data_IF_649877536794
#
_entry.id   IF_649877536794
#
_cell.length_a   1.000
_cell.length_b   1.000
_cell.length_c   1.000
_cell.angle_alpha   90.00
_cell.angle_beta   90.00
_cell.angle_gamma   90.00
#
_symmetry.space_group_name_H-M   'P 1'
#
loop_
_entity.id
_entity.type
_entity.pdbx_description
1 polymer ?
#
# COMPACT_ATOMS: atom_id res chain seq x y z
N UNK A 1 -30.09 44.93 -35.20
CA UNK A 1 -29.05 45.11 -33.70
C UNK A 1 -29.26 43.35 -33.86
N UNK A 2 -28.30 42.60 -33.80
CA UNK A 2 -28.44 41.18 -33.25
C UNK A 2 -27.02 40.92 -31.84
N UNK A 3 -28.02 40.98 -30.96
CA UNK A 3 -27.00 40.42 -29.49
C UNK A 3 -26.38 39.15 -30.03
N UNK A 4 -25.36 39.12 -30.30
CA UNK A 4 -24.69 37.85 -30.01
C UNK A 4 -24.31 37.11 -28.56
N UNK A 5 -24.86 36.49 -27.74
CA UNK A 5 -25.03 36.19 -26.78
C UNK A 5 -23.91 35.31 -26.82
N UNK A 6 -22.46 35.22 -26.62
CA UNK A 6 -21.24 34.09 -26.79
C UNK A 6 -21.51 33.61 -24.94
N UNK A 7 -22.37 32.54 -25.17
CA UNK A 7 -22.29 31.53 -24.27
C UNK A 7 -20.89 31.35 -23.65
N UNK A 8 -20.70 31.32 -22.42
CA UNK A 8 -19.09 30.84 -21.94
C UNK A 8 -19.73 29.47 -21.71
N UNK A 9 -19.03 28.67 -22.21
CA UNK A 9 -18.67 27.32 -21.79
C UNK A 9 -17.86 27.42 -20.15
N UNK A 10 -18.14 27.34 -19.66
CA UNK A 10 -17.20 27.44 -18.10
C UNK A 10 -17.14 25.75 -18.87
N UNK A 11 -15.44 25.14 -18.77
CA UNK A 11 -15.16 23.84 -18.62
C UNK A 11 -14.55 23.56 -17.64
N UNK A 12 -15.61 23.14 -16.64
CA UNK A 12 -15.29 22.90 -15.12
C UNK A 12 -14.34 21.29 -15.59
N UNK A 13 -13.07 21.88 -15.34
CA UNK A 13 -11.79 21.31 -15.24
C UNK A 13 -12.85 20.75 -13.72
N UNK A 14 -13.07 18.90 -14.01
CA UNK A 14 -13.17 18.27 -12.60
C UNK A 14 -11.39 17.51 -12.41
N UNK A 15 -10.63 18.67 -11.45
CA UNK A 15 -9.61 17.69 -10.89
C UNK A 15 -9.89 16.37 -10.29
N UNK A 16 -9.83 15.78 -11.11
CA UNK A 16 -10.12 14.75 -9.55
C UNK A 16 -8.89 14.71 -9.31
N UNK A 17 -9.01 14.40 -7.60
CA UNK A 17 -7.83 14.04 -6.66
C UNK A 17 -7.61 12.54 -6.90
N UNK A 18 -6.47 12.66 -7.88
CA UNK A 18 -5.73 11.14 -8.08
C UNK A 18 -5.62 10.56 -6.29
N UNK A 19 -6.23 10.23 -5.68
CA UNK A 19 -5.90 9.23 -4.76
C UNK A 19 -5.67 8.18 -5.15
N UNK A 20 -4.27 7.91 -4.86
CA UNK A 20 -3.42 6.88 -5.54
C UNK A 20 -5.35 5.97 -5.35
N UNK A 21 -5.65 5.33 -6.25
CA UNK A 21 -6.31 4.11 -5.75
C UNK A 21 -5.90 2.83 -4.92
N UNK A 22 -6.77 3.09 -3.91
CA UNK A 22 -6.22 1.70 -3.02
C UNK A 22 -6.08 0.54 -3.72
N UNK A 23 -5.20 -0.23 -3.77
CA UNK A 23 -4.94 -1.79 -4.40
C UNK A 23 -6.45 -2.81 -3.95
N UNK A 24 -6.67 -3.01 -4.37
CA UNK A 24 -7.78 -4.19 -4.40
C UNK A 24 -6.96 -5.71 -3.99
N UNK A 25 -8.14 -6.61 -3.07
CA UNK A 25 -7.60 -7.42 -3.45
C UNK A 25 -6.58 -8.02 -3.68
N UNK A 26 -7.35 -8.29 -5.31
CA UNK A 26 -6.69 -9.14 -6.30
C UNK A 26 -5.30 -8.18 -6.92
N UNK A 27 -5.55 -7.54 -6.89
CA UNK A 27 -4.28 -6.43 -7.23
C UNK A 27 -3.05 -6.38 -6.06
N UNK A 28 -3.48 -6.36 -4.83
CA UNK A 28 -2.42 -6.51 -4.09
C UNK A 28 -1.86 -8.12 -3.82
N UNK A 29 -2.85 -9.18 -4.10
CA UNK A 29 -2.40 -10.28 -3.98
C UNK A 29 -1.36 -10.49 -5.10
N UNK A 30 -1.41 -10.02 -6.48
CA UNK A 30 -0.64 -10.10 -7.53
C UNK A 30 0.55 -9.22 -7.46
N UNK A 31 0.37 -8.55 -6.67
CA UNK A 31 1.93 -7.50 -6.18
C UNK A 31 2.94 -8.49 -5.13
N UNK A 32 2.25 -8.96 -4.09
CA UNK A 32 2.85 -9.95 -3.72
C UNK A 32 3.43 -10.96 -4.36
N UNK A 33 3.02 -11.25 -4.89
CA UNK A 33 3.21 -12.75 -5.95
C UNK A 33 4.89 -12.35 -6.58
N UNK A 34 4.36 -11.06 -7.51
CA UNK A 34 5.54 -10.52 -8.13
C UNK A 34 6.59 -10.21 -7.30
N UNK A 35 6.96 -9.29 -6.21
CA UNK A 35 7.73 -8.74 -5.47
C UNK A 35 8.41 -10.07 -4.20
N UNK A 36 7.86 -10.77 -4.08
CA UNK A 36 8.31 -12.05 -3.59
C UNK A 36 7.50 -12.08 -2.32
N UNK A 37 6.77 -11.24 -1.79
CA UNK A 37 5.79 -11.59 -0.68
C UNK A 37 5.18 -12.00 -0.06
N UNK A 38 4.66 -13.32 -1.29
CA UNK A 38 3.58 -14.23 -0.74
C UNK A 38 4.83 -15.65 -0.56
N UNK A 39 6.03 -15.60 -0.46
CA UNK A 39 6.79 -16.65 0.00
C UNK A 39 7.01 -16.59 1.49
N UNK A 40 6.48 -15.70 2.34
CA UNK A 40 6.86 -15.54 3.63
C UNK A 40 5.33 -15.09 4.50
N UNK A 41 4.68 -13.91 3.77
CA UNK A 41 2.86 -13.35 4.23
C UNK A 41 1.87 -14.13 3.18
N UNK A 42 1.38 -13.80 4.12
CA UNK A 42 0.00 -14.21 3.31
C UNK A 42 -1.43 -12.91 4.17
N UNK A 43 -2.00 -12.95 4.10
CA UNK A 43 -3.57 -11.59 4.09
C UNK A 43 -4.08 -11.95 5.51
N UNK A 44 -4.07 -13.06 5.91
CA UNK A 44 -4.90 -13.73 6.95
C UNK A 44 -4.73 -15.05 7.63
N UNK A 45 -3.36 -15.81 7.46
CA UNK A 45 -2.42 -16.40 8.32
C UNK A 45 -1.34 -16.46 8.34
N UNK A 46 -0.40 -16.45 9.57
CA UNK A 46 1.14 -16.70 9.37
C UNK A 46 1.80 -17.89 8.43
N UNK A 47 2.44 -17.54 8.24
CA UNK A 47 3.46 -18.51 6.97
C UNK A 47 5.10 -18.31 8.15
N UNK A 48 5.93 -17.55 7.55
CA UNK A 48 7.39 -17.57 8.31
C UNK A 48 7.12 -16.00 8.85
N UNK A 49 6.86 -15.01 8.17
CA UNK A 49 6.44 -13.73 8.41
C UNK A 49 4.99 -13.63 8.79
N UNK A 50 4.73 -12.65 9.77
CA UNK A 50 3.34 -12.32 10.06
C UNK A 50 2.32 -12.04 9.02
N UNK A 51 1.04 -12.57 9.52
CA UNK A 51 0.08 -12.38 8.62
C UNK A 51 -0.16 -10.61 8.48
N UNK A 52 -0.52 -10.38 7.13
CA UNK A 52 -0.70 -8.66 7.02
C UNK A 52 -1.87 -8.30 8.11
N UNK A 53 -2.92 -8.74 8.27
CA UNK A 53 -3.91 -8.79 9.37
C UNK A 53 -3.30 -8.10 10.48
N UNK A 54 -2.25 -9.32 10.97
CA UNK A 54 -1.52 -8.72 12.23
C UNK A 54 -0.83 -7.78 11.98
N UNK A 55 -0.09 -7.59 10.78
CA UNK A 55 0.50 -6.18 10.55
C UNK A 55 -0.45 -5.18 11.11
N UNK A 56 -1.38 -5.20 9.84
CA UNK A 56 -2.33 -3.95 10.54
C UNK A 56 -2.91 -3.62 11.78
N UNK A 57 -3.22 -5.27 12.85
CA UNK A 57 -3.61 -4.51 14.20
C UNK A 57 -2.38 -4.36 14.99
N UNK A 58 -1.35 -4.75 14.87
CA UNK A 58 -0.03 -4.27 15.61
C UNK A 58 -0.04 -2.49 15.06
N UNK A 59 0.08 -1.92 14.28
CA UNK A 59 -0.15 -0.54 13.61
C UNK A 59 -1.34 0.27 13.88
N UNK A 60 -1.92 -0.27 13.81
CA UNK A 60 -3.63 0.27 13.96
C UNK A 60 -3.34 1.84 15.42
N UNK A 61 -3.63 2.62 14.37
CA UNK A 61 -3.48 4.26 15.11
C UNK A 61 -1.92 4.50 15.26
N UNK A 62 -0.50 4.21 14.69
CA UNK A 62 0.08 4.67 14.59
C UNK A 62 0.50 5.38 12.88
N UNK A 63 0.78 6.75 13.14
CA UNK A 63 1.09 7.44 12.00
C UNK A 63 2.09 7.57 11.47
N UNK A 64 2.95 6.87 12.05
CA UNK A 64 4.49 6.70 11.69
C UNK A 64 4.36 5.35 10.52
N UNK A 65 3.32 4.72 11.09
CA UNK A 65 3.43 3.25 10.68
C UNK A 65 3.57 3.06 9.04
N UNK A 66 3.12 4.22 8.16
CA UNK A 66 3.37 3.34 6.32
C UNK A 66 4.95 4.17 6.30
N UNK A 67 5.62 4.79 7.03
CA UNK A 67 7.19 5.24 6.67
C UNK A 67 7.82 4.13 7.17
N UNK A 68 7.77 3.60 8.26
CA UNK A 68 8.30 2.41 9.34
C UNK A 68 8.10 1.37 8.63
N UNK A 69 7.13 0.88 7.93
CA UNK A 69 6.36 -0.14 7.03
C UNK A 69 7.67 -0.34 5.58
N UNK A 70 7.46 0.69 5.20
CA UNK A 70 8.14 0.87 3.94
C UNK A 70 9.14 0.78 4.08
N UNK A 71 10.38 1.57 4.81
CA UNK A 71 11.54 0.71 5.52
C UNK A 71 11.87 -0.71 5.40
N UNK A 72 11.13 -1.16 6.27
CA UNK A 72 10.97 -2.76 6.85
C UNK A 72 10.99 -2.93 5.76
N UNK A 73 10.19 -3.12 4.40
CA UNK A 73 10.44 -4.10 3.46
C UNK A 73 11.48 -3.56 2.35
N UNK A 74 11.68 -2.20 2.35
CA UNK A 74 13.10 -1.69 1.71
C UNK A 74 14.27 -2.71 2.33
N UNK A 75 14.57 -2.60 3.22
CA UNK A 75 15.57 -2.64 4.45
C UNK A 75 15.90 -4.21 4.89
N UNK A 76 14.90 -4.87 5.19
CA UNK A 76 14.48 -5.78 6.10
C UNK A 76 14.87 -5.38 7.21
N UNK A 77 15.41 -6.49 8.40
CA UNK A 77 15.48 -6.89 9.54
C UNK A 77 14.58 -7.81 10.52
N UNK A 78 15.11 -8.26 11.61
CA UNK A 78 14.08 -8.56 12.57
C UNK A 78 13.92 -8.32 13.74
N UNK A 79 13.59 -8.78 14.61
CA UNK A 79 13.16 -8.49 16.33
C UNK A 79 11.92 -8.35 16.77
N UNK A 80 11.23 -7.76 15.86
CA UNK A 80 9.20 -6.97 16.00
C UNK A 80 8.68 -7.99 15.92
N UNK A 81 8.90 -8.84 15.18
CA UNK A 81 8.11 -10.52 15.54
C UNK A 81 8.47 -11.69 15.06
N UNK A 82 10.04 -11.59 15.80
CA UNK A 82 10.83 -12.52 16.30
C UNK A 82 11.88 -12.82 15.30
N UNK A 83 12.89 -13.68 15.65
CA UNK A 83 13.99 -13.81 15.45
C UNK A 83 14.73 -14.29 13.85
N UNK A 84 13.42 -14.38 13.21
CA UNK A 84 13.50 -14.95 12.20
C UNK A 84 13.80 -13.53 10.91
N UNK A 85 14.79 -13.22 10.40
CA UNK A 85 14.70 -12.23 9.54
C UNK A 85 14.30 -12.15 8.09
N UNK A 86 13.52 -10.92 8.18
CA UNK A 86 12.77 -10.51 6.73
C UNK A 86 13.83 -9.69 5.56
N UNK A 87 14.49 -10.20 4.67
CA UNK A 87 15.49 -10.29 3.75
C UNK A 87 15.00 -8.57 3.19
N UNK A 88 15.99 -8.06 2.87
CA UNK A 88 15.49 -6.79 2.35
C UNK A 88 15.39 -6.81 1.05
N UNK A 89 14.15 -6.35 0.50
CA UNK A 89 13.68 -6.06 -1.23
C UNK A 89 14.06 -4.63 -1.85
N UNK A 90 15.30 -4.88 -1.99
CA UNK A 90 15.76 -3.44 -2.69
C UNK A 90 15.17 -3.23 -4.25
N UNK A 91 14.76 -4.32 -4.88
CA UNK A 91 14.16 -4.12 -6.27
C UNK A 91 13.12 -3.89 -6.12
N UNK A 92 12.03 -4.03 -5.61
CA UNK A 92 10.35 -3.57 -5.73
C UNK A 92 10.23 -2.15 -5.76
N UNK A 93 10.15 -1.51 -6.47
CA UNK A 93 9.67 0.44 -6.64
C UNK A 93 8.96 1.08 -5.15
N UNK A 94 9.80 2.42 -5.25
CA UNK A 94 9.04 2.55 -4.07
C UNK A 94 7.50 2.88 -3.80
N UNK A 95 6.84 3.55 -5.38
CA UNK A 95 5.84 3.43 -5.28
C UNK A 95 4.73 2.40 -5.14
N UNK A 96 4.87 0.92 -5.28
CA UNK A 96 4.82 -0.20 -5.05
C UNK A 96 5.07 -0.67 -3.80
N UNK A 97 5.78 -0.22 -3.16
CA UNK A 97 5.95 -0.65 -1.65
C UNK A 97 4.92 0.54 -0.63
N UNK A 98 5.04 1.42 -1.62
CA UNK A 98 3.62 2.73 -0.62
C UNK A 98 2.64 1.99 -0.82
N UNK A 99 1.97 1.91 -2.17
CA UNK A 99 0.88 1.11 -2.61
C UNK A 99 0.64 0.13 -1.27
N UNK A 100 1.30 -0.84 -1.98
CA UNK A 100 1.55 -2.20 -0.37
C UNK A 100 1.14 -1.93 0.62
N UNK A 101 2.06 -1.22 1.12
CA UNK A 101 1.84 -0.85 2.46
C UNK A 101 0.74 0.24 3.11
N UNK A 102 0.29 0.87 2.50
CA UNK A 102 -0.74 1.41 2.37
C UNK A 102 -1.97 1.24 2.40
N UNK A 103 -2.33 -0.46 1.37
CA UNK A 103 -3.08 -1.36 1.47
C UNK A 103 -3.55 -2.28 2.74
N UNK A 104 -1.98 -2.83 2.70
CA UNK A 104 -1.92 -3.70 4.10
C UNK A 104 -2.53 -2.99 5.94
N UNK A 105 -2.10 -1.71 5.91
CA UNK A 105 -2.56 -0.50 6.93
C UNK A 105 -4.26 -0.68 7.01
N UNK A 106 -4.87 -0.81 5.61
CA UNK A 106 -6.60 -0.87 5.77
C UNK A 106 -7.14 -2.14 6.25
N UNK A 107 -6.48 -3.03 6.43
CA UNK A 107 -6.93 -4.72 6.79
C UNK A 107 -7.41 -4.73 8.17
N UNK A 108 -8.55 -5.40 8.49
CA UNK A 108 -9.38 -5.67 9.09
C UNK A 108 -9.62 -7.42 9.82
N UNK A 109 -8.79 -7.59 10.88
CA UNK A 109 -8.84 -9.00 11.33
C UNK A 109 -10.18 -9.63 10.82
#
# INVERSE_FOLDING_TARGET
>A
MKFVLAGLAAALLVIGNAEAASLDMAAAEAMMKKDGCAACHAVDKKIIGPSYQEVAAKYKGDKEAPAKLAKKVKEGGSGVWGQIPMPPNATTSDADVKALVDWILTLKK
#
